data_IF_468965386483
#
_entry.id   IF_468965386483
#
_cell.length_a   1.000
_cell.length_b   1.000
_cell.length_c   1.000
_cell.angle_alpha   90.00
_cell.angle_beta   90.00
_cell.angle_gamma   90.00
#
_symmetry.space_group_name_H-M   'P 1'
#
loop_
_entity.id
_entity.type
_entity.pdbx_description
1 polymer ?
#
# COMPACT_ATOMS: atom_id res chain seq x y z
N UNK A 1 3.76 36.61 -0.01
CA UNK A 1 4.43 36.64 -0.85
C UNK A 1 4.84 35.05 -0.25
N UNK A 2 5.55 34.73 -1.62
CA UNK A 2 6.66 33.08 -1.72
C UNK A 2 7.93 33.48 -1.28
N UNK A 3 8.01 33.14 -0.23
CA UNK A 3 9.99 33.36 -0.05
C UNK A 3 10.65 31.83 -0.64
N UNK A 4 11.69 31.90 -1.75
CA UNK A 4 11.92 31.57 -2.08
C UNK A 4 12.89 30.76 -1.48
N UNK A 5 13.29 28.87 -1.12
CA UNK A 5 14.08 28.53 0.06
C UNK A 5 15.75 28.62 -0.56
N UNK A 6 16.39 28.99 -0.21
CA UNK A 6 17.79 28.62 -1.63
C UNK A 6 17.99 26.71 -1.25
N UNK A 7 18.81 27.11 -2.29
CA UNK A 7 19.30 25.81 -2.76
C UNK A 7 20.54 24.90 -1.82
N UNK A 8 20.52 23.61 -2.15
CA UNK A 8 21.27 22.76 -1.26
C UNK A 8 23.26 23.17 -0.96
N UNK A 9 23.33 23.56 -2.23
CA UNK A 9 24.39 24.01 -2.38
C UNK A 9 25.16 25.27 -1.59
N UNK A 10 23.97 26.32 -1.76
CA UNK A 10 24.16 27.63 -0.74
C UNK A 10 24.45 27.22 0.54
N UNK A 11 23.40 26.30 1.20
CA UNK A 11 23.81 25.89 2.55
C UNK A 11 24.76 25.30 3.40
N UNK A 12 25.50 23.91 2.00
CA UNK A 12 26.50 23.44 2.44
C UNK A 12 27.38 24.41 2.35
N UNK A 13 27.65 25.41 1.65
CA UNK A 13 28.85 26.37 1.75
C UNK A 13 29.10 27.35 2.89
N UNK A 14 27.60 27.89 3.40
CA UNK A 14 27.27 28.29 4.44
C UNK A 14 28.27 27.67 5.74
N UNK A 15 27.64 26.25 5.60
CA UNK A 15 28.00 25.39 6.54
C UNK A 15 29.63 25.22 6.36
N UNK A 16 30.05 24.57 5.15
CA UNK A 16 31.84 25.09 5.30
C UNK A 16 32.33 26.48 5.41
N UNK A 17 31.70 27.12 5.48
CA UNK A 17 32.32 28.58 5.84
C UNK A 17 32.61 28.45 7.05
N UNK A 18 31.26 28.28 7.85
CA UNK A 18 31.20 27.86 9.23
C UNK A 18 32.21 27.40 9.89
N UNK A 19 32.25 25.92 9.51
CA UNK A 19 33.15 25.25 9.71
C UNK A 19 34.77 25.65 9.76
N UNK A 20 35.52 25.93 9.22
CA UNK A 20 36.17 27.56 8.69
C UNK A 20 36.36 28.53 9.50
N UNK A 21 35.34 29.00 10.18
CA UNK A 21 35.60 29.70 11.71
C UNK A 21 35.55 31.24 11.29
N UNK A 22 34.63 31.06 9.88
CA UNK A 22 34.21 32.40 9.67
C UNK A 22 32.59 33.09 9.95
N UNK A 23 33.17 34.21 10.68
CA UNK A 23 31.89 34.79 11.81
C UNK A 23 30.68 35.49 10.72
N UNK A 24 29.67 34.83 11.14
CA UNK A 24 28.31 35.07 9.93
C UNK A 24 28.02 36.25 9.33
N UNK A 25 28.64 37.64 9.50
CA UNK A 25 28.42 38.50 8.81
C UNK A 25 29.62 38.07 7.79
N UNK A 26 30.70 37.86 7.84
CA UNK A 26 31.52 37.97 6.88
C UNK A 26 30.86 36.53 5.27
N UNK A 27 29.95 35.80 6.32
CA UNK A 27 29.63 34.59 5.40
C UNK A 27 28.25 35.63 4.82
N UNK A 28 27.57 36.21 5.44
CA UNK A 28 26.30 37.14 4.90
C UNK A 28 26.53 37.93 3.72
N UNK A 29 27.82 38.63 3.99
CA UNK A 29 28.34 39.20 2.88
C UNK A 29 28.92 38.76 1.59
N UNK A 30 29.69 37.26 1.44
CA UNK A 30 30.66 36.60 1.38
C UNK A 30 29.65 35.90 0.03
N UNK A 31 28.08 35.74 0.43
CA UNK A 31 27.10 34.85 -0.32
C UNK A 31 25.90 35.76 -0.51
N UNK A 32 25.88 36.62 -0.02
CA UNK A 32 24.96 37.85 -0.32
C UNK A 32 23.12 37.48 0.16
N UNK A 33 23.48 36.77 1.47
CA UNK A 33 22.52 36.19 2.11
C UNK A 33 22.01 36.82 3.14
N UNK A 34 20.71 37.40 3.93
CA UNK A 34 20.65 37.85 5.44
C UNK A 34 21.11 37.29 6.25
N UNK A 35 21.96 38.05 7.10
CA UNK A 35 22.41 37.62 8.19
C UNK A 35 21.23 35.83 9.25
N UNK A 36 20.61 37.09 9.38
CA UNK A 36 18.92 36.11 9.52
C UNK A 36 19.11 34.48 9.39
N UNK A 37 19.29 34.41 7.75
CA UNK A 37 18.99 33.27 7.60
C UNK A 37 20.54 32.65 7.30
N UNK A 38 21.43 32.93 7.54
CA UNK A 38 22.57 32.46 8.19
C UNK A 38 22.35 31.89 8.97
N UNK A 39 22.33 32.27 10.30
CA UNK A 39 22.28 31.96 11.73
C UNK A 39 21.11 30.95 11.30
N UNK A 40 19.48 30.85 11.06
CA UNK A 40 18.88 30.06 10.64
C UNK A 40 19.40 28.41 10.04
N UNK A 41 20.52 28.61 9.22
CA UNK A 41 21.06 27.50 8.77
C UNK A 41 22.16 26.75 9.73
N UNK A 42 22.61 27.67 10.55
CA UNK A 42 23.55 27.02 11.12
C UNK A 42 23.05 26.63 12.40
N UNK A 43 21.74 27.11 13.05
CA UNK A 43 21.01 26.50 14.17
C UNK A 43 20.93 25.52 13.84
N UNK A 44 20.21 25.02 12.26
CA UNK A 44 19.48 24.06 12.28
C UNK A 44 20.41 22.61 11.74
N UNK A 45 21.42 23.34 11.47
CA UNK A 45 22.56 22.41 11.19
C UNK A 45 23.62 21.70 12.44
N UNK A 46 23.42 22.81 13.70
CA UNK A 46 23.91 22.27 15.14
C UNK A 46 22.76 21.43 15.70
N UNK A 47 21.51 21.60 15.22
CA UNK A 47 20.40 20.80 16.00
C UNK A 47 20.64 19.21 15.19
N UNK A 48 20.07 18.89 13.86
CA UNK A 48 19.87 17.77 12.71
C UNK A 48 20.90 17.58 12.56
N UNK A 49 21.91 18.09 11.83
CA UNK A 49 23.15 18.10 11.53
C UNK A 49 23.45 17.75 10.00
N UNK A 50 21.90 18.14 9.56
CA UNK A 50 21.70 18.43 8.22
C UNK A 50 21.32 19.91 7.16
N UNK A 51 22.15 19.87 6.28
CA UNK A 51 21.86 21.23 5.35
C UNK A 51 20.28 20.87 4.45
N UNK A 52 20.09 19.70 4.48
CA UNK A 52 18.51 19.71 3.49
C UNK A 52 17.76 19.90 3.75
N UNK A 53 16.33 20.51 3.25
CA UNK A 53 15.19 20.58 3.84
C UNK A 53 14.35 19.66 4.23
N UNK A 54 13.86 19.96 5.76
CA UNK A 54 12.70 18.79 6.21
C UNK A 54 11.98 18.94 5.31
N UNK A 55 11.33 17.71 5.69
CA UNK A 55 9.58 17.86 4.95
C UNK A 55 8.91 18.04 6.22
N UNK A 56 7.88 19.05 5.45
CA UNK A 56 7.39 20.19 6.13
C UNK A 56 5.98 19.52 6.66
N UNK A 57 5.68 19.31 8.48
CA UNK A 57 4.66 18.93 8.95
C UNK A 57 3.18 18.71 8.08
N UNK A 58 2.74 18.02 7.36
CA UNK A 58 1.73 17.80 6.29
C UNK A 58 0.74 18.43 7.48
N UNK A 59 -0.68 18.46 6.91
CA UNK A 59 -1.79 18.46 7.23
C UNK A 59 -2.13 17.68 8.36
N UNK A 60 -2.39 17.47 9.10
CA UNK A 60 -2.77 16.42 10.35
C UNK A 60 -4.00 15.26 9.33
N UNK A 61 -4.47 13.82 9.95
CA UNK A 61 -4.79 13.15 9.14
C UNK A 61 -6.04 13.24 9.66
N UNK A 62 -7.54 13.35 9.35
CA UNK A 62 -9.10 13.34 9.59
C UNK A 62 -9.17 12.15 10.41
N UNK A 63 -8.48 11.16 10.02
CA UNK A 63 -8.67 9.35 10.53
C UNK A 63 -7.94 9.90 11.93
N UNK A 64 -8.59 9.26 12.77
CA UNK A 64 -7.76 8.88 14.38
C UNK A 64 -7.32 7.62 14.16
N UNK A 65 -6.14 7.60 14.85
CA UNK A 65 -5.38 5.69 15.36
C UNK A 65 -6.49 5.01 15.23
N UNK A 66 -6.82 5.43 16.10
CA UNK A 66 -8.82 4.72 16.52
C UNK A 66 -9.16 3.91 15.63
N UNK A 67 -10.27 5.32 14.85
CA UNK A 67 -10.55 4.91 13.69
C UNK A 67 -9.80 3.62 12.42
N UNK A 68 -8.88 4.37 11.82
CA UNK A 68 -7.67 3.31 11.07
C UNK A 68 -7.85 2.71 11.50
N UNK A 69 -7.24 1.88 12.92
CA UNK A 69 -7.19 0.19 13.49
C UNK A 69 -8.64 -0.32 12.93
N UNK A 70 -10.05 0.17 13.43
CA UNK A 70 -10.87 -0.49 13.09
C UNK A 70 -11.25 -0.52 11.94
N UNK A 71 -10.92 0.31 10.67
CA UNK A 71 -11.24 -0.10 9.36
C UNK A 71 -10.47 -1.40 8.75
N UNK A 72 -8.97 -1.34 9.34
CA UNK A 72 -8.15 -2.74 8.92
C UNK A 72 -8.96 -3.36 9.43
N UNK A 73 -9.15 -3.91 10.64
CA UNK A 73 -10.35 -4.96 11.06
C UNK A 73 -11.29 -5.57 10.10
N UNK A 74 -12.49 -3.97 9.99
CA UNK A 74 -13.44 -4.43 9.26
C UNK A 74 -13.22 -4.61 7.54
N UNK A 75 -12.09 -4.06 7.10
CA UNK A 75 -11.49 -4.53 5.63
C UNK A 75 -11.60 -5.99 5.79
N UNK A 76 -10.86 -6.30 6.48
CA UNK A 76 -9.99 -7.64 6.71
C UNK A 76 -11.09 -8.58 7.15
N UNK A 77 -12.75 -8.41 7.65
CA UNK A 77 -13.60 -9.02 7.74
C UNK A 77 -14.58 -9.12 6.83
N UNK A 78 -14.52 -8.26 6.21
CA UNK A 78 -15.62 -7.75 5.06
C UNK A 78 -15.13 -7.32 3.93
N UNK A 79 -14.41 -8.02 2.66
CA UNK A 79 -14.15 -7.17 1.64
C UNK A 79 -14.70 -6.22 0.68
N UNK A 80 -16.23 -6.75 0.73
CA UNK A 80 -17.30 -5.95 -0.09
C UNK A 80 -17.84 -4.83 0.48
N UNK A 81 -17.71 -4.37 1.90
CA UNK A 81 -18.68 -3.63 2.60
C UNK A 81 -17.95 -2.26 2.17
N UNK A 82 -18.88 -1.11 1.66
CA UNK A 82 -18.72 0.31 1.84
C UNK A 82 -18.65 1.20 3.09
N UNK A 83 -17.87 1.27 4.06
CA UNK A 83 -17.68 2.19 5.23
C UNK A 83 -18.21 3.29 5.60
N UNK A 84 -19.44 3.06 5.59
CA UNK A 84 -20.34 4.51 5.68
C UNK A 84 -21.04 4.87 7.15
N UNK A 85 -19.99 4.49 8.11
CA UNK A 85 -19.94 4.78 9.04
C UNK A 85 -19.05 5.51 9.83
N UNK A 86 -18.51 6.36 9.50
CA UNK A 86 -17.46 7.28 8.93
C UNK A 86 -17.75 8.83 8.70
N UNK A 87 -17.70 9.87 9.85
CA UNK A 87 -17.86 11.04 9.32
C UNK A 87 -16.43 11.60 8.72
N UNK A 88 -16.30 10.88 7.06
CA UNK A 88 -15.22 11.29 6.50
C UNK A 88 -15.91 10.94 5.22
N UNK A 89 -14.95 11.51 3.87
CA UNK A 89 -15.95 10.93 2.94
C UNK A 89 -15.01 9.68 1.87
N UNK A 90 -15.55 9.08 1.62
CA UNK A 90 -16.14 7.49 1.03
C UNK A 90 -13.99 7.54 0.08
N UNK A 91 -14.17 8.57 -0.72
CA UNK A 91 -12.92 8.68 -1.11
C UNK A 91 -11.59 9.06 -0.13
N UNK A 92 -11.93 9.51 0.64
CA UNK A 92 -10.80 9.74 1.97
C UNK A 92 -10.38 7.97 2.19
N UNK A 93 -11.52 6.95 2.85
CA UNK A 93 -11.19 5.89 3.11
C UNK A 93 -11.17 4.93 1.83
N UNK A 94 -11.26 5.15 0.90
CA UNK A 94 -10.80 4.37 -0.31
C UNK A 94 -9.42 4.52 -0.58
N UNK A 95 -8.60 5.73 -0.75
CA UNK A 95 -7.21 6.19 -0.89
C UNK A 95 -6.83 5.73 0.94
N UNK A 96 -7.25 5.35 1.95
CA UNK A 96 -6.26 5.05 2.78
C UNK A 96 -6.34 3.52 3.23
N UNK A 97 -7.71 2.78 2.51
CA UNK A 97 -7.46 1.33 2.52
C UNK A 97 -6.28 0.79 1.09
N UNK A 98 -6.24 1.98 0.13
CA UNK A 98 -5.12 1.58 -0.80
C UNK A 98 -3.56 1.26 -0.35
N UNK A 99 -3.40 2.91 0.34
CA UNK A 99 -2.08 3.16 1.26
C UNK A 99 -1.97 1.99 2.50
N UNK A 100 -2.88 1.11 3.19
CA UNK A 100 -2.88 0.05 3.91
C UNK A 100 -2.71 -1.42 3.06
N UNK A 101 -2.79 -1.27 2.11
CA UNK A 101 -2.53 -2.11 1.08
C UNK A 101 -3.63 -3.49 0.44
N UNK A 102 -5.16 -2.76 1.06
CA UNK A 102 -6.62 -3.28 0.57
C UNK A 102 -6.52 -2.61 -0.66
N UNK A 103 -6.72 -3.98 -1.48
CA UNK A 103 -7.06 -3.64 -3.04
C UNK A 103 -8.33 -4.39 -2.84
N UNK A 104 -9.60 -3.51 -3.84
CA UNK A 104 -10.60 -3.95 -4.38
C UNK A 104 -10.45 -4.46 -5.97
N UNK A 105 -9.94 -5.81 -5.86
CA UNK A 105 -9.84 -6.61 -7.29
C UNK A 105 -11.43 -7.27 -7.31
N UNK A 106 -11.95 -6.93 -8.66
CA UNK A 106 -12.62 -7.63 -9.38
C UNK A 106 -12.91 -9.32 -9.04
N UNK A 107 -14.14 -10.13 -8.48
CA UNK A 107 -13.84 -11.42 -8.07
C UNK A 107 -14.00 -11.58 -9.14
N UNK A 108 -13.19 -12.81 -9.64
CA UNK A 108 -13.31 -14.06 -10.74
C UNK A 108 -14.68 -14.70 -11.19
N UNK A 109 -15.23 -14.30 -11.74
CA UNK A 109 -16.48 -15.47 -11.73
C UNK A 109 -15.99 -16.78 -11.58
N UNK A 110 -17.01 -17.23 -10.40
CA UNK A 110 -16.45 -18.73 -10.13
C UNK A 110 -17.90 -19.35 -10.07
N UNK A 111 -18.16 -20.66 -11.04
CA UNK A 111 -19.51 -21.35 -11.20
C UNK A 111 -20.11 -22.14 -9.72
N UNK A 112 -20.96 -21.72 -9.42
CA UNK A 112 -21.93 -22.73 -8.38
C UNK A 112 -21.62 -23.90 -8.28
N UNK A 113 -20.67 -24.33 -7.54
CA UNK A 113 -20.69 -26.00 -7.28
C UNK A 113 -21.25 -26.37 -6.02
N UNK A 114 -22.32 -27.30 -6.15
CA UNK A 114 -23.01 -27.90 -5.12
C UNK A 114 -22.50 -28.67 -4.47
N UNK A 115 -22.34 -29.23 -2.89
CA UNK A 115 -21.33 -30.03 -1.92
C UNK A 115 -21.86 -31.35 -2.82
N UNK A 116 -22.25 -32.01 -3.73
CA UNK A 116 -22.37 -33.20 -4.46
C UNK A 116 -21.23 -32.91 -5.25
N UNK A 117 -21.17 -32.11 -5.87
CA UNK A 117 -20.01 -32.02 -7.14
C UNK A 117 -18.63 -31.26 -6.52
N UNK A 118 -18.70 -30.26 -5.24
CA UNK A 118 -17.60 -30.80 -4.45
C UNK A 118 -16.79 -31.79 -3.57
N UNK A 119 -17.80 -32.47 -3.60
CA UNK A 119 -17.35 -34.58 -2.91
C UNK A 119 -16.85 -35.22 -3.51
N UNK A 120 -17.35 -35.34 -5.10
CA UNK A 120 -16.62 -35.97 -6.42
C UNK A 120 -15.93 -35.21 -6.54
N UNK A 121 -15.08 -34.32 -6.64
CA UNK A 121 -14.10 -33.50 -6.94
C UNK A 121 -12.88 -33.59 -6.03
N UNK A 122 -13.16 -33.61 -4.93
CA UNK A 122 -12.36 -34.15 -3.75
C UNK A 122 -12.14 -35.52 -3.64
N UNK A 123 -12.59 -36.29 -3.82
CA UNK A 123 -12.45 -38.19 -3.90
C UNK A 123 -11.83 -38.23 -5.44
N UNK A 124 -12.40 -37.44 -6.56
CA UNK A 124 -11.43 -37.36 -7.73
C UNK A 124 -9.84 -37.48 -7.34
N UNK A 125 -10.03 -35.75 -6.76
CA UNK A 125 -8.35 -35.62 -6.64
C UNK A 125 -7.18 -36.60 -5.38
N UNK A 126 -7.93 -36.92 -4.87
CA UNK A 126 -7.49 -37.52 -3.67
C UNK A 126 -6.85 -39.21 -4.77
N UNK A 127 -8.08 -39.62 -5.15
CA UNK A 127 -7.31 -40.99 -5.40
C UNK A 127 -6.31 -41.29 -6.41
N UNK A 128 -6.18 -40.01 -6.68
CA UNK A 128 -5.16 -39.27 -8.18
C UNK A 128 -4.11 -38.62 -7.99
N UNK A 129 -3.60 -38.38 -6.34
CA UNK A 129 -2.76 -37.56 -5.91
C UNK A 129 -1.29 -37.53 -6.31
N UNK A 130 -1.10 -38.92 -6.66
CA UNK A 130 0.36 -39.66 -7.27
C UNK A 130 0.31 -39.89 -8.60
N UNK A 131 -0.35 -39.42 -9.77
CA UNK A 131 -0.40 -39.26 -10.89
C UNK A 131 1.02 -38.50 -11.54
N UNK A 132 1.42 -38.79 -12.31
CA UNK A 132 2.36 -38.31 -13.39
C UNK A 132 1.39 -37.01 -14.32
N UNK A 133 2.10 -36.47 -14.93
CA UNK A 133 1.85 -35.61 -15.86
C UNK A 133 0.98 -36.45 -16.84
N UNK A 134 2.14 -37.76 -17.19
CA UNK A 134 1.47 -38.51 -18.65
C UNK A 134 0.50 -39.49 -18.19
N UNK A 135 0.29 -39.83 -16.97
CA UNK A 135 -0.81 -40.53 -16.85
C UNK A 135 -2.16 -39.44 -16.72
N UNK A 136 -2.29 -38.25 -16.22
CA UNK A 136 -3.26 -37.06 -16.67
C UNK A 136 -3.72 -36.73 -18.33
N UNK A 137 -2.26 -36.66 -18.76
CA UNK A 137 -2.54 -36.33 -20.38
C UNK A 137 -3.21 -38.12 -21.20
N UNK A 138 -3.18 -39.03 -20.90
CA UNK A 138 -3.78 -40.40 -21.46
C UNK A 138 -4.99 -40.37 -20.97
N UNK A 139 -5.62 -39.76 -19.69
CA UNK A 139 -6.86 -40.05 -18.83
C UNK A 139 -7.79 -38.95 -20.19
N UNK A 140 -8.74 -40.55 -20.39
CA UNK A 140 -9.96 -39.92 -20.98
C UNK A 140 -11.24 -40.20 -20.08
N UNK A 141 -11.64 -39.56 -19.55
CA UNK A 141 -12.97 -39.85 -18.88
C UNK A 141 -13.98 -41.07 -19.25
N UNK A 142 -14.55 -41.34 -18.37
CA UNK A 142 -15.74 -42.72 -19.08
C UNK A 142 -16.61 -41.39 -19.47
N UNK A 143 -17.33 -41.70 -20.80
CA UNK A 143 -18.15 -41.36 -21.20
C UNK A 143 -19.31 -41.53 -20.15
N UNK A 144 -20.59 -40.02 -19.88
CA UNK A 144 -21.21 -39.87 -18.71
C UNK A 144 -22.30 -41.23 -19.65
N UNK A 145 -22.60 -41.94 -18.60
CA UNK A 145 -23.97 -43.28 -18.94
C UNK A 145 -24.58 -42.84 -19.79
N UNK A 146 -25.00 -42.83 -20.53
CA UNK A 146 -26.37 -42.48 -21.44
C UNK A 146 -27.60 -43.13 -20.21
N UNK A 147 -28.76 -42.19 -19.75
CA UNK A 147 -29.47 -42.58 -19.16
C UNK A 147 -30.50 -43.70 -20.21
N UNK A 148 -30.11 -44.50 -19.93
CA UNK A 148 -30.64 -45.76 -20.42
C UNK A 148 -32.40 -45.64 -19.39
N UNK A 149 -33.63 -45.84 -20.28
CA UNK A 149 -34.52 -45.66 -20.09
C UNK A 149 -34.56 -47.25 -19.92
N UNK A 150 -34.25 -47.92 -18.37
CA UNK A 150 -35.02 -49.01 -18.24
C UNK A 150 -36.25 -48.86 -17.65
N UNK A 151 -37.12 -49.35 -18.72
CA UNK A 151 -38.48 -49.25 -19.01
C UNK A 151 -38.99 -50.24 -17.65
N UNK A 152 -39.58 -50.04 -17.16
CA UNK A 152 -41.07 -50.81 -16.76
C UNK A 152 -41.03 -52.47 -17.16
N UNK A 153 -41.14 -53.31 -16.60
CA UNK A 153 -41.29 -54.94 -17.01
C UNK A 153 -40.53 -55.66 -16.71
N UNK A 154 -41.00 -56.57 -15.44
CA UNK A 154 -40.20 -57.84 -14.58
C UNK A 154 -40.71 -57.48 -13.33
#
# INVERSE_FOLDING_TARGET
MKNKEHTRQVRDTVVKKFKAGFGYKKISQALNIPRSTVQAIILKWKEYQTTANLPRPGRPSKLSAHTRRRLIRDAAKRPMITLDELNVSTITVHRKLHEMGFLGPAAAHKPKITMRNAKRRLEWCKARRHWTLEQFSCYRPPSAPSCALDTILG
#
